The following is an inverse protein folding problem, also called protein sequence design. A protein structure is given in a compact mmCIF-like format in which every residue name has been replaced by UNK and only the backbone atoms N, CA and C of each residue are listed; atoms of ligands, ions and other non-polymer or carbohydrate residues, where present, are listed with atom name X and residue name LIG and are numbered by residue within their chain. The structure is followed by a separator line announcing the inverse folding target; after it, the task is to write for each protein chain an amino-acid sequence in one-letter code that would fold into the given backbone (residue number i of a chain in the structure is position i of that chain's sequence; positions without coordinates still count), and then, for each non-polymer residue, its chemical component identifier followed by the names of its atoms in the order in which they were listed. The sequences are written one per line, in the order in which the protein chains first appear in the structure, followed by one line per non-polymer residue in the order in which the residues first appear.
data_IF_124953841010
#
_entry.id   IF_124953841010
#
_cell.length_a   1.000
_cell.length_b   1.000
_cell.length_c   1.000
_cell.angle_alpha   90.00
_cell.angle_beta   90.00
_cell.angle_gamma   90.00
#
_symmetry.space_group_name_H-M   'P 1'
#
loop_
_entity.id
_entity.type
_entity.pdbx_description
1 polymer ?
#
# COMPACT_ATOMS: atom_id res chain seq x y z
N UNK A 1 65.68 -20.75 37.23
CA UNK A 1 64.79 -22.28 37.85
C UNK A 1 62.84 -21.58 37.75
N UNK A 2 62.74 -21.79 36.92
CA UNK A 2 61.76 -22.29 35.81
C UNK A 2 60.78 -23.43 36.62
N UNK A 3 59.84 -23.41 36.46
CA UNK A 3 58.44 -24.07 36.63
C UNK A 3 57.31 -23.11 36.23
N UNK A 4 56.57 -22.61 35.03
CA UNK A 4 55.34 -23.58 34.50
C UNK A 4 54.83 -24.55 34.77
N UNK A 5 53.57 -23.46 35.47
CA UNK A 5 52.45 -24.19 35.39
C UNK A 5 51.49 -23.83 34.33
N UNK A 6 51.00 -25.23 33.72
CA UNK A 6 50.48 -25.02 32.49
C UNK A 6 48.91 -25.14 32.56
N UNK A 7 48.50 -24.34 32.00
CA UNK A 7 46.91 -24.23 32.04
C UNK A 7 46.29 -24.71 30.52
N UNK A 8 46.04 -26.11 30.12
CA UNK A 8 45.04 -26.44 29.77
C UNK A 8 44.62 -25.47 28.45
N UNK A 9 45.63 -25.89 27.22
CA UNK A 9 44.79 -25.93 26.29
C UNK A 9 43.53 -27.39 25.75
N UNK A 10 42.08 -26.33 25.77
CA UNK A 10 41.11 -26.95 25.03
C UNK A 10 40.71 -25.77 23.89
N UNK A 11 41.00 -26.12 22.54
CA UNK A 11 40.45 -25.63 21.40
C UNK A 11 39.46 -26.64 20.68
N UNK A 12 38.34 -26.07 21.26
CA UNK A 12 37.14 -26.20 20.43
C UNK A 12 36.79 -26.06 18.94
N UNK A 13 37.29 -27.05 18.22
CA UNK A 13 37.73 -26.79 16.80
C UNK A 13 35.57 -26.79 16.21
N UNK A 14 35.75 -25.33 15.97
CA UNK A 14 34.33 -25.12 14.96
C UNK A 14 34.73 -25.79 13.22
N UNK A 15 34.17 -27.23 13.64
CA UNK A 15 34.17 -27.99 12.41
C UNK A 15 32.47 -28.16 12.03
N UNK A 16 32.15 -27.28 10.71
CA UNK A 16 30.73 -27.21 10.39
C UNK A 16 30.46 -25.96 9.21
N UNK A 17 30.78 -25.82 8.36
CA UNK A 17 30.38 -24.97 7.45
C UNK A 17 29.48 -26.15 6.25
N UNK A 18 28.48 -26.15 7.09
CA UNK A 18 27.58 -26.77 6.09
C UNK A 18 27.09 -25.68 4.42
N UNK A 19 27.58 -26.59 3.53
CA UNK A 19 26.98 -26.65 2.06
C UNK A 19 25.79 -26.08 2.49
N UNK A 20 25.48 -25.16 2.63
CA UNK A 20 23.40 -25.13 2.32
C UNK A 20 23.50 -24.84 1.09
N UNK A 21 22.69 -26.25 0.45
CA UNK A 21 21.99 -26.18 -0.51
C UNK A 21 20.89 -25.21 -0.66
N UNK A 22 21.35 -24.28 -1.62
CA UNK A 22 19.85 -23.57 -2.16
C UNK A 22 19.02 -24.07 -2.34
N UNK A 23 18.13 -24.82 -1.65
CA UNK A 23 16.67 -25.29 -2.25
C UNK A 23 16.16 -24.54 -3.02
N UNK A 24 15.99 -24.43 -4.48
CA UNK A 24 15.42 -23.92 -5.57
C UNK A 24 14.11 -23.95 -4.95
N UNK A 25 13.46 -22.73 -4.28
CA UNK A 25 12.08 -22.66 -3.68
C UNK A 25 11.38 -22.31 -5.22
N UNK A 26 10.16 -23.86 -5.03
CA UNK A 26 9.51 -24.03 -6.18
C UNK A 26 9.17 -22.49 -6.87
N UNK A 27 9.23 -21.97 -8.32
CA UNK A 27 8.40 -20.65 -8.38
C UNK A 27 6.65 -20.88 -8.31
N UNK A 28 5.99 -20.32 -7.60
CA UNK A 28 4.68 -20.44 -7.23
C UNK A 28 4.17 -20.02 -8.29
N UNK A 29 3.65 -20.76 -9.09
CA UNK A 29 2.85 -20.71 -10.31
C UNK A 29 1.57 -20.02 -9.65
N UNK A 30 0.91 -18.53 -9.37
CA UNK A 30 0.12 -18.64 -9.14
C UNK A 30 -1.38 -19.29 -9.64
N UNK A 31 -1.84 -20.00 -8.71
CA UNK A 31 -3.23 -20.62 -9.14
C UNK A 31 -3.76 -19.78 -9.62
N UNK A 32 -4.66 -19.80 -10.80
CA UNK A 32 -5.86 -19.32 -11.45
C UNK A 32 -6.58 -19.58 -10.14
N UNK A 33 -6.99 -18.01 -9.83
CA UNK A 33 -8.47 -18.40 -9.34
C UNK A 33 -9.40 -18.51 -9.99
N UNK A 34 -10.32 -19.74 -9.78
CA UNK A 34 -11.70 -19.77 -10.59
C UNK A 34 -12.30 -19.06 -9.44
N UNK A 35 -12.70 -18.29 -8.68
CA UNK A 35 -13.65 -17.00 -8.26
C UNK A 35 -13.50 -15.54 -9.53
N UNK A 36 -15.16 -15.52 -9.92
CA UNK A 36 -14.95 -14.45 -10.84
C UNK A 36 -14.32 -13.05 -9.97
N UNK A 37 -13.78 -12.47 -10.98
CA UNK A 37 -12.92 -11.33 -10.63
C UNK A 37 -13.78 -10.27 -10.58
N UNK A 38 -14.89 -10.59 -10.19
CA UNK A 38 -15.93 -9.42 -9.56
C UNK A 38 -16.13 -9.53 -7.98
N UNK A 39 -15.15 -10.76 -7.07
CA UNK A 39 -14.96 -11.03 -6.16
C UNK A 39 -13.44 -11.28 -5.15
N UNK A 40 -12.74 -11.13 -6.06
CA UNK A 40 -11.44 -10.72 -5.96
C UNK A 40 -10.78 -9.55 -4.98
N UNK A 41 -9.94 -9.92 -3.78
CA UNK A 41 -9.99 -8.61 -2.81
C UNK A 41 -9.06 -7.78 -3.43
N UNK A 42 -8.78 -8.12 -4.44
CA UNK A 42 -7.65 -7.71 -5.33
C UNK A 42 -7.48 -7.46 -6.79
N UNK A 43 -7.24 -6.54 -7.33
CA UNK A 43 -6.80 -6.37 -8.87
C UNK A 43 -5.88 -6.72 -9.52
N UNK A 44 -5.26 -8.07 -10.16
CA UNK A 44 -4.45 -8.37 -10.36
C UNK A 44 -3.37 -7.51 -11.74
N UNK A 45 -2.33 -7.84 -12.34
CA UNK A 45 -1.88 -7.66 -13.10
C UNK A 45 -2.28 -7.89 -14.32
N UNK A 46 -2.84 -8.64 -14.41
CA UNK A 46 -3.18 -9.59 -15.56
C UNK A 46 -5.13 -9.39 -16.28
N UNK A 47 -5.45 -8.67 -15.41
CA UNK A 47 -6.61 -8.56 -14.52
C UNK A 47 -7.05 -7.38 -15.94
N UNK A 48 -8.32 -7.53 -16.71
CA UNK A 48 -8.50 -6.74 -17.43
C UNK A 48 -9.95 -5.67 -16.74
N UNK A 49 -10.43 -5.54 -15.81
CA UNK A 49 -11.61 -5.39 -14.99
C UNK A 49 -10.81 -3.71 -14.85
N UNK A 50 -12.07 -2.87 -15.64
CA UNK A 50 -11.44 -1.72 -15.70
C UNK A 50 -11.51 -1.14 -13.57
N UNK A 51 -10.21 -0.40 -13.18
CA UNK A 51 -9.92 -0.08 -11.81
C UNK A 51 -11.02 0.19 -11.52
N UNK A 52 -11.59 1.04 -11.83
CA UNK A 52 -12.28 2.18 -11.22
C UNK A 52 -14.02 1.47 -10.77
N UNK A 53 -14.40 0.33 -12.00
CA UNK A 53 -15.66 0.19 -11.56
C UNK A 53 -14.65 -1.60 -10.78
N UNK A 54 -14.01 -1.99 -10.66
CA UNK A 54 -13.41 -3.21 -9.43
C UNK A 54 -13.91 -2.37 -8.11
N UNK A 55 -13.48 -1.28 -8.09
CA UNK A 55 -13.49 -0.56 -6.55
C UNK A 55 -14.74 -0.05 -6.32
N UNK A 56 -15.54 0.75 -7.60
CA UNK A 56 -16.76 0.83 -7.05
C UNK A 56 -17.68 -0.53 -7.04
N UNK A 57 -17.83 -2.12 -7.49
CA UNK A 57 -18.23 -2.80 -6.90
C UNK A 57 -17.48 -3.76 -5.96
N UNK A 58 -16.51 -3.38 -4.92
CA UNK A 58 -16.09 -3.60 -4.21
C UNK A 58 -16.86 -2.84 -2.84
N UNK A 59 -17.17 -1.61 -3.18
CA UNK A 59 -17.45 -0.64 -2.29
C UNK A 59 -18.75 -0.63 -2.04
N UNK A 60 -19.69 -1.33 -2.79
CA UNK A 60 -21.13 -1.52 -2.93
C UNK A 60 -21.42 -3.01 -2.56
N UNK A 61 -20.28 -3.50 -1.90
CA UNK A 61 -20.53 -4.41 -0.98
C UNK A 61 -22.08 -5.91 -1.08
N UNK A 62 -21.86 -5.91 -2.75
CA UNK A 62 -23.11 -6.65 -3.58
C UNK A 62 -24.15 -5.95 -4.03
N UNK A 63 -24.20 -4.94 -3.19
CA UNK A 63 -25.16 -3.84 -4.18
C UNK A 63 -24.79 -3.78 -5.68
N UNK A 64 -25.78 -2.99 -6.05
CA UNK A 64 -26.08 -2.16 -7.69
C UNK A 64 -24.64 -1.01 -7.36
N UNK A 65 -24.10 -1.02 -8.48
CA UNK A 65 -23.17 0.16 -8.62
C UNK A 65 -23.74 0.73 -9.11
N UNK A 66 -23.72 1.92 -8.23
CA UNK A 66 -24.09 4.07 -8.70
C UNK A 66 -23.18 4.10 -9.87
N UNK A 67 -24.17 4.63 -10.97
CA UNK A 67 -23.52 5.71 -11.90
C UNK A 67 -22.65 6.51 -11.26
N UNK A 68 -23.45 7.41 -11.10
CA UNK A 68 -22.40 8.64 -10.28
C UNK A 68 -21.36 9.04 -9.62
N UNK A 69 -21.35 7.40 -8.60
CA UNK A 69 -20.04 7.40 -7.97
C UNK A 69 -18.71 6.78 -8.62
N UNK A 70 -19.30 5.81 -9.95
CA UNK A 70 -18.58 5.23 -10.74
C UNK A 70 -17.91 6.48 -11.03
N UNK A 71 -18.85 7.06 -11.98
CA UNK A 71 -18.45 8.50 -13.14
C UNK A 71 -17.38 9.24 -12.41
N UNK A 72 -17.46 9.80 -10.36
CA UNK A 72 -16.69 9.94 -9.74
C UNK A 72 -15.19 9.56 -9.75
N UNK A 73 -15.55 8.02 -9.34
CA UNK A 73 -14.13 7.14 -9.29
C UNK A 73 -13.19 7.14 -10.75
N UNK A 74 -13.97 6.92 -11.71
CA UNK A 74 -13.01 7.49 -12.97
C UNK A 74 -12.01 8.84 -12.86
N UNK A 75 -12.73 9.89 -12.61
CA UNK A 75 -12.63 10.91 -12.85
C UNK A 75 -11.36 11.15 -11.31
N UNK A 76 -11.70 11.05 -10.31
CA UNK A 76 -10.67 10.63 -9.31
C UNK A 76 -9.24 10.35 -9.98
N UNK A 77 -9.50 8.75 -10.29
CA UNK A 77 -8.38 7.96 -10.97
C UNK A 77 -7.45 8.59 -12.17
N UNK A 78 -8.54 9.32 -12.81
CA UNK A 78 -7.46 10.05 -14.04
C UNK A 78 -6.92 11.36 -13.80
N UNK A 79 -7.46 11.91 -12.93
CA UNK A 79 -6.31 13.43 -12.15
C UNK A 79 -4.93 12.60 -11.11
N UNK A 80 -5.58 11.55 -10.60
CA UNK A 80 -4.50 10.58 -9.69
C UNK A 80 -2.83 10.78 -10.41
N UNK A 81 -3.17 10.53 -11.70
CA UNK A 81 -2.08 9.90 -13.00
C UNK A 81 -0.93 10.92 -12.70
N UNK A 82 -1.72 12.25 -12.47
CA UNK A 82 -0.09 13.31 -12.83
C UNK A 82 0.59 13.45 -11.40
N UNK A 83 -0.04 12.90 -10.36
CA UNK A 83 0.34 13.31 -9.36
C UNK A 83 0.86 12.05 -8.89
N UNK A 84 0.57 10.82 -9.15
CA UNK A 84 1.24 9.95 -8.17
C UNK A 84 2.29 9.20 -9.58
N UNK A 85 3.48 8.23 -8.90
CA UNK A 85 3.92 7.26 -9.92
C UNK A 85 3.52 6.18 -10.86
N UNK A 86 2.31 5.31 -9.32
CA UNK A 86 1.63 4.18 -9.80
C UNK A 86 0.60 4.39 -10.79
N UNK A 87 0.35 3.32 -11.10
CA UNK A 87 -0.65 3.26 -12.57
C UNK A 87 -2.22 2.96 -11.47
N UNK A 88 -3.34 3.46 -12.46
CA UNK A 88 -4.84 3.69 -11.85
C UNK A 88 -4.66 1.86 -11.37
N UNK A 89 -4.58 0.72 -11.45
CA UNK A 89 -4.63 -0.70 -10.92
C UNK A 89 -4.08 -0.52 -9.57
N UNK A 90 -2.53 0.33 -9.49
CA UNK A 90 -2.41 0.03 -7.82
C UNK A 90 -2.66 1.06 -7.45
N UNK A 91 -3.06 2.30 -7.53
CA UNK A 91 -4.21 2.84 -6.80
C UNK A 91 -5.55 2.76 -6.37
N UNK A 92 -6.00 1.92 -7.16
CA UNK A 92 -7.39 1.48 -6.69
C UNK A 92 -7.04 0.14 -5.89
N UNK A 93 -6.14 -0.33 -6.07
CA UNK A 93 -6.04 -1.49 -4.96
C UNK A 93 -5.39 -0.89 -3.26
N UNK A 94 -4.35 0.30 -3.41
CA UNK A 94 -4.12 0.63 -2.23
C UNK A 94 -5.53 1.45 -1.81
N UNK A 95 -6.29 1.84 -2.80
CA UNK A 95 -7.10 2.88 -2.00
C UNK A 95 -8.81 1.72 -1.10
N UNK A 96 -8.48 0.68 -1.69
CA UNK A 96 -9.20 -0.53 -1.25
C UNK A 96 -8.83 -1.19 0.18
N UNK A 97 -6.88 -0.99 0.07
CA UNK A 97 -6.52 -1.38 1.19
C UNK A 97 -6.93 -0.19 2.40
N UNK A 98 -6.45 1.11 2.04
CA UNK A 98 -6.44 2.42 3.05
C UNK A 98 -8.24 2.39 3.45
N UNK A 99 -9.65 1.95 3.06
CA UNK A 99 -10.70 1.70 3.31
C UNK A 99 -10.79 0.63 4.35
N UNK A 100 -10.09 -0.25 3.90
CA UNK A 100 -10.42 -1.53 5.31
C UNK A 100 -9.82 -0.89 6.35
N UNK A 101 -8.55 -0.32 6.46
CA UNK A 101 -7.83 0.52 7.41
C UNK A 101 -8.31 1.21 8.42
N UNK A 102 -9.07 2.25 7.32
CA UNK A 102 -10.13 3.07 8.20
C UNK A 102 -11.13 2.53 8.76
N UNK A 103 -12.11 1.55 8.23
CA UNK A 103 -13.08 0.78 8.76
C UNK A 103 -12.71 0.00 9.88
N UNK A 104 -11.56 0.06 10.49
CA UNK A 104 -10.82 -0.50 11.48
C UNK A 104 -10.73 0.12 12.65
N UNK A 105 -10.58 1.34 12.45
CA UNK A 105 -10.67 2.70 13.08
C UNK A 105 -12.09 3.15 13.52
N UNK A 106 -13.12 2.34 12.83
CA UNK A 106 -15.00 3.42 12.89
C UNK A 106 -14.91 4.69 11.46
N UNK A 107 -13.71 4.53 10.96
CA UNK A 107 -13.44 6.17 10.08
C UNK A 107 -13.74 5.48 8.56
N UNK A 108 -14.73 5.18 8.18
CA UNK A 108 -14.95 5.00 6.78
C UNK A 108 -15.21 5.99 6.08
N UNK A 109 -14.74 5.88 4.85
CA UNK A 109 -14.38 7.18 4.11
C UNK A 109 -14.59 6.44 2.51
N UNK A 110 -15.34 7.21 1.56
CA UNK A 110 -15.63 7.13 0.33
C UNK A 110 -14.43 7.11 -0.35
N UNK A 111 -13.68 5.85 -1.40
CA UNK A 111 -12.70 5.81 -2.40
C UNK A 111 -12.43 6.43 -3.49
N UNK A 112 -13.38 7.40 -4.03
CA UNK A 112 -13.20 8.72 -4.63
C UNK A 112 -12.80 10.18 -4.04
N UNK A 113 -13.66 10.23 -2.68
CA UNK A 113 -12.65 11.33 -2.00
C UNK A 113 -11.54 10.97 -1.40
N UNK A 114 -10.97 9.68 -1.34
CA UNK A 114 -9.72 9.54 -0.62
C UNK A 114 -8.85 9.47 -1.86
N UNK A 115 -8.58 9.09 -2.99
CA UNK A 115 -8.12 9.67 -4.08
C UNK A 115 -7.70 11.32 -4.37
N UNK A 116 -9.23 11.60 -4.33
CA UNK A 116 -9.10 13.08 -4.66
C UNK A 116 -8.16 13.89 -3.83
N UNK A 117 -8.40 13.63 -2.18
CA UNK A 117 -7.76 14.55 -1.47
C UNK A 117 -6.41 14.19 -1.32
N UNK A 118 -5.79 12.79 -1.23
CA UNK A 118 -4.48 12.33 -1.65
C UNK A 118 -3.88 13.19 -2.77
N UNK A 119 -4.34 13.19 -4.05
CA UNK A 119 -4.51 13.62 -5.27
C UNK A 119 -4.13 15.59 -4.65
N UNK A 120 -4.68 15.85 -4.14
CA UNK A 120 -4.23 17.01 -3.96
C UNK A 120 -3.40 17.40 -2.68
N UNK A 121 -3.13 16.54 -1.80
CA UNK A 121 -2.31 16.54 -0.70
C UNK A 121 -0.61 16.25 -2.08
N UNK A 122 -0.51 15.33 -2.69
CA UNK A 122 0.89 15.31 -3.42
C UNK A 122 0.75 16.60 -4.65
N UNK A 123 -0.26 17.28 -5.45
CA UNK A 123 -0.53 18.28 -5.91
C UNK A 123 0.80 19.65 -5.52
N UNK A 124 0.56 19.69 -4.15
CA UNK A 124 1.25 20.04 -2.92
C UNK A 124 2.86 20.38 -3.41
N UNK A 125 3.34 18.92 -3.19
CA UNK A 125 4.62 18.54 -3.48
C UNK A 125 5.91 19.12 -4.48
N UNK A 126 4.69 19.52 -6.09
CA UNK A 126 5.98 19.88 -7.06
C UNK A 126 6.36 18.58 -7.56
N UNK A 127 6.25 17.70 -7.26
CA UNK A 127 7.09 16.23 -7.85
C UNK A 127 5.81 15.77 -7.79
N UNK A 128 6.02 13.89 -8.78
CA UNK A 128 5.44 13.12 -8.62
C UNK A 128 5.32 12.26 -6.88
N UNK A 129 4.16 11.75 -6.42
CA UNK A 129 4.57 10.75 -5.27
C UNK A 129 4.55 9.54 -5.60
N UNK A 130 4.78 8.41 -4.33
CA UNK A 130 4.01 7.20 -4.05
C UNK A 130 2.73 7.65 -3.07
N UNK A 131 1.63 7.37 -4.24
CA UNK A 131 0.40 6.52 -3.71
C UNK A 131 -0.07 5.79 -2.13
N UNK A 132 1.14 4.86 -2.38
CA UNK A 132 1.35 3.73 -1.13
C UNK A 132 1.53 4.54 -0.29
N UNK A 133 2.76 5.12 0.20
CA UNK A 133 3.22 5.89 1.44
C UNK A 133 2.40 6.85 1.61
N UNK A 134 1.52 7.54 0.81
CA UNK A 134 0.75 9.11 1.38
C UNK A 134 -0.75 7.96 2.02
N UNK A 135 -1.34 6.43 1.40
CA UNK A 135 -1.95 6.04 2.05
C UNK A 135 -1.65 5.80 3.29
N UNK A 136 0.11 5.34 3.73
CA UNK A 136 -0.06 4.62 4.80
C UNK A 136 0.14 6.26 5.73
N UNK A 137 0.53 7.29 5.47
CA UNK A 137 0.86 8.15 6.22
C UNK A 137 -0.44 9.10 6.56
N UNK A 138 -1.41 8.98 5.70
CA UNK A 138 -2.88 9.32 6.34
C UNK A 138 -3.17 8.12 7.08
N UNK A 139 -3.16 7.14 7.65
CA UNK A 139 -4.28 6.19 8.43
C UNK A 139 -3.59 6.06 9.50
N UNK A 140 -1.89 6.15 9.52
CA UNK A 140 -0.99 6.70 10.50
C UNK A 140 -1.45 7.85 11.59
N UNK A 141 -1.79 9.17 10.70
CA UNK A 141 -2.75 10.33 11.11
C UNK A 141 -3.49 9.67 11.73
N UNK A 142 -4.86 8.83 10.98
CA UNK A 142 -5.54 8.85 11.54
C UNK A 142 -5.79 8.23 12.94
N UNK A 143 -5.17 6.95 13.08
CA UNK A 143 -5.14 6.02 13.70
C UNK A 143 -4.71 6.85 15.15
N UNK A 144 -3.95 7.81 14.90
CA UNK A 144 -3.91 8.60 16.45
C UNK A 144 -4.54 9.51 16.71
N UNK A 145 -6.08 9.59 16.01
CA UNK A 145 -7.10 10.38 16.46
C UNK A 145 -7.30 11.63 15.66
N UNK A 146 -6.67 11.83 14.44
CA UNK A 146 -6.76 13.04 14.00
C UNK A 146 -8.20 12.76 13.20
N UNK A 147 -9.03 14.08 13.16
CA UNK A 147 -9.80 14.11 12.18
C UNK A 147 -9.25 14.20 10.78
N UNK A 148 -10.01 13.76 9.45
CA UNK A 148 -10.55 14.21 8.61
C UNK A 148 -9.21 14.91 8.01
N UNK A 149 -9.69 16.46 8.04
CA UNK A 149 -9.81 17.74 7.69
C UNK A 149 -8.47 17.80 8.26
N UNK A 150 -8.06 17.60 9.83
CA UNK A 150 -6.80 17.81 10.41
C UNK A 150 -5.83 16.89 10.05
N UNK A 151 -5.84 15.90 9.79
CA UNK A 151 -4.70 14.71 8.93
C UNK A 151 -4.65 15.10 7.45
N UNK A 152 -5.83 15.65 6.83
CA UNK A 152 -5.14 16.48 5.29
C UNK A 152 -4.52 17.22 5.55
N UNK A 153 -4.87 18.27 6.59
CA UNK A 153 -4.05 19.57 6.49
C UNK A 153 -2.39 19.64 7.02
N UNK A 154 -1.91 18.69 7.72
CA UNK A 154 -0.84 18.03 8.19
C UNK A 154 0.13 17.67 7.50
N UNK A 155 -0.71 16.67 6.46
CA UNK A 155 -0.29 15.86 5.48
C UNK A 155 -0.02 17.08 3.77
N UNK A 156 -0.64 17.87 4.06
CA UNK A 156 -0.44 18.73 2.88
C UNK A 156 0.69 19.92 3.64
N UNK A 157 0.95 20.29 4.71
CA UNK A 157 2.00 20.83 5.13
C UNK A 157 3.43 19.97 5.10
N UNK A 158 3.31 18.82 5.26
CA UNK A 158 4.31 18.17 5.05
C UNK A 158 5.45 17.71 3.83
N UNK A 159 4.29 17.66 3.09
CA UNK A 159 4.34 16.96 1.55
C UNK A 159 5.03 18.57 0.22
N UNK A 160 4.53 19.78 0.90
CA UNK A 160 4.38 21.15 0.77
C UNK A 160 6.10 21.30 1.19
N UNK A 161 6.71 21.24 1.70
CA UNK A 161 7.84 21.56 2.88
C UNK A 161 9.08 20.44 2.32
N UNK A 162 8.57 19.70 1.15
CA UNK A 162 9.54 18.66 0.36
C UNK A 162 10.03 19.33 -0.57
N UNK A 163 8.99 20.25 -0.87
CA UNK A 163 9.88 21.07 -2.38
C UNK A 163 10.47 22.19 -1.95
N UNK A 164 10.88 22.35 -0.93
CA UNK A 164 11.65 23.44 -0.26
C UNK A 164 13.26 23.20 -0.78
N UNK A 165 14.13 24.23 -0.98
CA UNK A 165 15.39 23.27 -1.66
C UNK A 165 16.32 23.55 -0.06
#
# INVERSE_FOLDING_TARGET
MRRLAALGLAALLLAGCGEEDREREPGTVAARSDRPASDADWLGPTDATEPALWLARRAAGGGGVDPSALGSLRASLAAARQSFVEDPRMIANRTAQLEAMLAEIGAAERPAALIGDLTGVAAASGRRQLYGELCQHYVTIRRAGLARDAALARLRERYAAQDRP
#
